data_IF_394115881687
#
_entry.id   IF_394115881687
#
_cell.length_a   1.000
_cell.length_b   1.000
_cell.length_c   1.000
_cell.angle_alpha   90.00
_cell.angle_beta   90.00
_cell.angle_gamma   90.00
#
_symmetry.space_group_name_H-M   'P 1'
#
loop_
_entity.id
_entity.type
_entity.pdbx_description
1 polymer ?
#
# COMPACT_ATOMS: atom_id res chain seq x y z
N UNK A 1 -33.17 25.71 62.13
CA UNK A 1 -31.91 24.85 61.93
C UNK A 1 -32.68 23.49 61.54
N UNK A 2 -33.44 23.08 61.56
CA UNK A 2 -34.05 21.69 61.33
C UNK A 2 -34.28 21.83 59.69
N UNK A 3 -35.12 23.17 58.91
CA UNK A 3 -34.65 23.44 57.64
C UNK A 3 -33.69 23.79 56.70
N UNK A 4 -32.63 24.51 57.39
CA UNK A 4 -31.39 24.34 57.00
C UNK A 4 -30.33 22.98 56.57
N UNK A 5 -30.84 22.44 57.47
CA UNK A 5 -30.31 20.88 57.76
C UNK A 5 -30.67 20.01 56.81
N UNK A 6 -31.97 20.20 56.61
CA UNK A 6 -33.02 18.98 55.41
C UNK A 6 -32.58 20.21 53.67
N UNK A 7 -32.31 21.09 54.04
CA UNK A 7 -31.66 21.41 52.74
C UNK A 7 -30.40 21.39 52.10
N UNK A 8 -29.27 21.33 53.56
CA UNK A 8 -28.18 20.79 53.29
C UNK A 8 -27.98 19.15 52.67
N UNK A 9 -28.96 18.50 53.35
CA UNK A 9 -29.33 17.41 52.98
C UNK A 9 -29.56 17.18 51.33
N UNK A 10 -30.82 17.53 51.17
CA UNK A 10 -31.17 17.55 49.84
C UNK A 10 -30.05 17.87 49.00
N UNK A 11 -29.38 18.99 49.00
CA UNK A 11 -28.57 19.81 48.50
C UNK A 11 -27.29 18.57 48.08
N UNK A 12 -26.89 17.85 48.75
CA UNK A 12 -25.79 16.89 49.02
C UNK A 12 -26.46 15.61 48.24
N UNK A 13 -27.84 15.09 48.43
CA UNK A 13 -27.98 14.24 47.23
C UNK A 13 -28.53 14.72 45.90
N UNK A 14 -28.62 15.83 45.89
CA UNK A 14 -28.24 16.04 44.33
C UNK A 14 -27.17 15.95 43.75
N UNK A 15 -26.13 16.56 44.46
CA UNK A 15 -24.82 16.72 44.12
C UNK A 15 -24.65 15.30 43.74
N UNK A 16 -24.90 14.50 44.60
CA UNK A 16 -24.63 13.42 44.60
C UNK A 16 -25.11 12.50 43.14
N UNK A 17 -26.28 12.66 43.17
CA UNK A 17 -26.94 12.11 41.78
C UNK A 17 -26.75 12.62 40.86
N UNK A 18 -26.04 13.87 40.65
CA UNK A 18 -25.72 15.05 39.59
C UNK A 18 -24.17 14.05 39.17
N UNK A 19 -23.81 13.88 40.59
CA UNK A 19 -21.97 12.91 39.93
C UNK A 19 -22.17 11.71 39.08
N UNK A 20 -23.67 10.96 40.15
CA UNK A 20 -23.29 9.35 39.42
C UNK A 20 -24.25 9.99 37.80
N UNK A 21 -24.70 10.49 37.54
CA UNK A 21 -25.01 10.87 36.18
C UNK A 21 -23.92 11.18 35.01
N UNK A 22 -23.10 12.66 35.36
CA UNK A 22 -21.97 12.60 34.57
C UNK A 22 -20.82 11.75 35.10
N UNK A 23 -21.06 10.55 36.30
CA UNK A 23 -19.57 9.53 35.87
C UNK A 23 -20.47 8.60 34.83
N UNK A 24 -21.79 8.27 34.70
CA UNK A 24 -22.56 7.72 34.27
C UNK A 24 -22.23 8.32 32.54
N UNK A 25 -22.33 9.22 32.15
CA UNK A 25 -22.63 10.07 31.13
C UNK A 25 -20.39 10.13 30.11
N UNK A 26 -20.16 10.49 31.32
CA UNK A 26 -18.08 10.31 30.80
C UNK A 26 -18.16 8.58 30.66
N UNK A 27 -18.51 7.44 31.43
CA UNK A 27 -18.20 6.05 31.23
C UNK A 27 -18.70 5.75 29.43
N UNK A 28 -20.50 6.47 29.58
CA UNK A 28 -20.66 6.23 28.20
C UNK A 28 -19.68 7.10 27.25
N UNK A 29 -19.42 7.47 27.24
CA UNK A 29 -18.81 8.70 25.88
C UNK A 29 -17.06 8.11 25.98
N UNK A 30 -16.67 7.76 27.38
CA UNK A 30 -15.24 7.05 26.87
C UNK A 30 -15.61 5.15 25.98
N UNK A 31 -16.67 4.74 26.35
CA UNK A 31 -16.62 3.62 25.82
C UNK A 31 -17.06 3.97 24.20
N UNK A 32 -17.78 4.58 24.17
CA UNK A 32 -18.40 5.06 22.36
C UNK A 32 -16.65 5.52 21.75
N UNK A 33 -15.93 6.56 22.53
CA UNK A 33 -14.82 6.95 21.31
C UNK A 33 -13.74 5.52 21.59
N UNK A 34 -13.56 4.73 22.18
CA UNK A 34 -13.04 3.23 22.30
C UNK A 34 -13.48 2.90 21.12
N UNK A 35 -14.65 2.38 21.29
CA UNK A 35 -15.47 1.18 20.14
C UNK A 35 -14.93 2.25 18.54
N UNK A 36 -15.61 3.22 18.55
CA UNK A 36 -15.27 4.17 17.28
C UNK A 36 -13.85 4.16 16.92
N UNK A 37 -12.96 4.75 17.87
CA UNK A 37 -11.38 4.60 17.45
C UNK A 37 -10.89 2.90 17.05
N UNK A 38 -11.54 2.01 17.40
CA UNK A 38 -11.35 0.41 16.95
C UNK A 38 -11.90 0.42 15.47
N UNK A 39 -12.63 0.99 15.34
CA UNK A 39 -13.65 0.90 14.36
C UNK A 39 -12.38 1.65 12.98
N UNK A 40 -12.83 2.45 12.96
CA UNK A 40 -11.46 3.67 12.56
C UNK A 40 -10.25 3.30 12.44
N UNK A 41 -9.65 2.75 13.21
CA UNK A 41 -8.21 1.58 13.67
C UNK A 41 -8.41 0.54 11.96
N UNK A 42 -9.42 -0.16 12.82
CA UNK A 42 -9.56 -1.67 11.68
C UNK A 42 -9.73 -1.22 10.02
N UNK A 43 -10.69 0.21 10.10
CA UNK A 43 -11.12 0.62 8.24
C UNK A 43 -9.28 1.04 7.79
N UNK A 44 -8.93 2.10 8.62
CA UNK A 44 -7.54 2.29 8.29
C UNK A 44 -6.64 1.12 7.77
N UNK A 45 -6.11 -0.16 8.71
CA UNK A 45 -5.69 -1.16 8.40
C UNK A 45 -5.61 -1.65 7.21
N UNK A 46 -7.39 -2.10 7.11
CA UNK A 46 -7.78 -2.71 5.76
C UNK A 46 -7.38 -1.53 4.72
N UNK A 47 -7.23 -0.47 4.70
CA UNK A 47 -6.84 0.06 3.56
C UNK A 47 -5.52 0.18 3.15
N UNK A 48 -4.50 0.02 4.00
CA UNK A 48 -3.34 -0.19 4.48
C UNK A 48 -2.89 -1.27 3.32
N UNK A 49 -3.46 -2.66 3.93
CA UNK A 49 -3.35 -3.99 3.11
C UNK A 49 -3.45 -3.75 2.25
N UNK A 50 -4.47 -3.03 1.59
CA UNK A 50 -5.42 -3.65 0.14
C UNK A 50 -4.02 -2.28 -0.84
N UNK A 51 -3.80 -1.48 -0.08
CA UNK A 51 -3.03 -0.40 -0.48
C UNK A 51 -1.56 -1.17 -0.90
N UNK A 52 -0.96 -2.00 -0.08
CA UNK A 52 0.08 -2.58 0.02
C UNK A 52 -0.02 -4.24 -0.66
N UNK A 53 -0.84 -4.55 -1.28
CA UNK A 53 -1.74 -5.57 -1.99
C UNK A 53 -1.43 -5.18 -3.49
N UNK A 54 -2.11 -4.08 -3.93
CA UNK A 54 -1.64 -2.87 -5.05
C UNK A 54 -0.21 -2.85 -5.37
N UNK A 55 -0.09 -2.22 -4.71
CA UNK A 55 1.69 -1.88 -5.01
C UNK A 55 2.65 -3.42 -5.13
N UNK A 56 2.24 -4.47 -4.46
CA UNK A 56 3.01 -5.41 -4.66
C UNK A 56 2.84 -6.03 -6.16
N UNK A 57 1.74 -6.06 -6.21
CA UNK A 57 1.05 -6.64 -7.61
C UNK A 57 1.33 -5.72 -9.22
N UNK A 58 1.81 -4.28 -8.48
CA UNK A 58 2.18 -3.39 -9.51
C UNK A 58 3.40 -3.64 -9.75
N UNK A 59 4.00 -3.77 -8.56
CA UNK A 59 5.91 -4.16 -8.51
C UNK A 59 6.27 -5.47 -9.45
N UNK A 60 5.15 -6.42 -9.45
CA UNK A 60 5.35 -7.74 -9.95
C UNK A 60 5.31 -7.71 -11.17
N UNK A 61 4.15 -7.26 -11.41
CA UNK A 61 4.22 -7.07 -13.31
C UNK A 61 5.03 -6.31 -13.47
N UNK A 62 5.74 -5.09 -13.11
CA UNK A 62 6.84 -3.95 -13.70
C UNK A 62 7.98 -5.25 -13.61
N UNK A 63 8.31 -6.27 -12.35
CA UNK A 63 9.87 -7.08 -12.74
C UNK A 63 9.53 -7.90 -13.87
N UNK A 64 8.24 -8.58 -14.12
CA UNK A 64 7.89 -9.33 -15.22
C UNK A 64 8.56 -8.56 -16.29
N UNK A 65 7.73 -7.52 -16.29
CA UNK A 65 8.15 -6.63 -18.27
C UNK A 65 9.56 -7.07 -18.15
N UNK A 66 10.24 -6.41 -16.95
CA UNK A 66 11.78 -5.74 -17.04
C UNK A 66 13.15 -6.96 -17.44
N UNK A 67 12.41 -8.40 -16.68
CA UNK A 67 13.27 -9.46 -16.80
C UNK A 67 12.59 -9.61 -18.36
N UNK A 68 11.33 -9.99 -18.90
CA UNK A 68 11.49 -10.52 -20.54
C UNK A 68 12.09 -9.27 -21.40
N UNK A 69 11.87 -7.92 -21.06
CA UNK A 69 12.73 -7.40 -22.08
C UNK A 69 14.18 -7.73 -22.08
N UNK A 70 15.23 -7.72 -20.82
CA UNK A 70 16.48 -7.56 -20.70
C UNK A 70 16.61 -9.39 -20.71
N UNK A 71 15.80 -10.36 -20.71
CA UNK A 71 15.97 -11.97 -21.73
C UNK A 71 16.06 -11.56 -23.30
N UNK A 72 14.92 -10.45 -23.25
CA UNK A 72 14.57 -10.97 -24.96
C UNK A 72 15.67 -9.94 -25.60
N UNK A 73 16.51 -8.78 -25.33
CA UNK A 73 17.64 -7.96 -25.34
C UNK A 73 18.75 -9.02 -25.47
N UNK A 74 19.36 -10.07 -24.22
CA UNK A 74 20.21 -10.83 -23.89
C UNK A 74 20.15 -11.80 -25.45
N UNK A 75 19.41 -12.60 -25.23
CA UNK A 75 18.59 -13.34 -26.75
C UNK A 75 19.20 -12.72 -27.86
N UNK A 76 18.86 -11.40 -27.93
CA UNK A 76 19.26 -10.93 -29.60
C UNK A 76 21.46 -10.45 -29.23
N UNK A 77 21.27 -9.98 -28.30
CA UNK A 77 22.88 -9.72 -28.28
C UNK A 77 23.45 -11.05 -28.54
N UNK A 78 22.87 -12.39 -28.20
CA UNK A 78 23.64 -13.87 -28.35
C UNK A 78 23.40 -14.28 -29.95
N UNK A 79 21.90 -14.06 -30.12
CA UNK A 79 22.25 -14.34 -31.74
C UNK A 79 22.90 -13.82 -32.46
N UNK A 80 23.19 -12.45 -32.33
CA UNK A 80 23.75 -11.41 -33.10
C UNK A 80 25.38 -11.98 -32.82
N UNK A 81 26.26 -12.07 -31.79
CA UNK A 81 27.61 -12.63 -31.61
C UNK A 81 27.19 -14.12 -32.53
N UNK A 82 26.60 -15.06 -32.12
CA UNK A 82 26.60 -16.20 -33.09
C UNK A 82 26.41 -15.96 -34.34
N UNK A 83 25.73 -15.00 -34.80
CA UNK A 83 26.00 -15.16 -36.20
C UNK A 83 26.58 -14.62 -36.83
N UNK A 84 27.40 -13.62 -36.65
CA UNK A 84 28.56 -12.72 -36.86
C UNK A 84 29.75 -13.63 -36.75
N UNK A 85 29.86 -14.68 -35.83
CA UNK A 85 30.64 -15.83 -35.79
C UNK A 85 31.06 -16.72 -36.89
N UNK A 86 29.86 -16.74 -36.77
CA UNK A 86 29.75 -18.21 -38.10
C UNK A 86 30.01 -17.43 -39.46
N UNK A 87 29.53 -16.49 -40.00
CA UNK A 87 29.47 -15.26 -41.07
C UNK A 87 31.32 -14.71 -41.09
N UNK A 88 31.88 -15.07 -40.19
CA UNK A 88 33.42 -14.26 -40.17
C UNK A 88 34.32 -14.35 -41.50
N UNK A 89 34.05 -13.77 -42.24
CA UNK A 89 35.42 -14.32 -43.57
C UNK A 89 34.25 -14.08 -44.80
N UNK A 90 33.18 -13.84 -44.00
CA UNK A 90 32.29 -13.57 -45.88
C UNK A 90 31.73 -12.32 -45.42
N UNK A 91 32.39 -11.29 -46.52
CA UNK A 91 31.86 -10.09 -46.61
C UNK A 91 30.25 -9.34 -47.21
N UNK A 92 30.01 -10.51 -47.90
CA UNK A 92 28.49 -10.11 -48.34
C UNK A 92 27.89 -10.70 -47.40
N UNK A 93 27.68 -11.73 -46.63
CA UNK A 93 26.74 -12.30 -45.39
C UNK A 93 26.90 -11.21 -44.39
N UNK A 94 27.92 -10.66 -43.96
CA UNK A 94 28.21 -10.05 -42.88
C UNK A 94 27.49 -8.57 -43.35
N UNK A 95 27.45 -8.04 -44.15
CA UNK A 95 26.70 -7.09 -44.44
C UNK A 95 25.27 -7.09 -44.55
N UNK A 96 24.91 -8.15 -44.99
CA UNK A 96 23.61 -8.39 -44.99
C UNK A 96 22.58 -8.16 -43.84
N UNK A 97 23.71 -8.78 -42.55
CA UNK A 97 23.07 -9.39 -41.13
C UNK A 97 23.34 -7.76 -40.53
N UNK A 98 24.56 -6.96 -40.67
CA UNK A 98 24.52 -5.43 -40.24
C UNK A 98 23.51 -4.32 -40.67
N UNK A 99 22.80 -4.69 -42.24
CA UNK A 99 21.53 -4.15 -42.56
C UNK A 99 20.40 -4.74 -41.57
N UNK A 100 20.27 -5.86 -41.79
CA UNK A 100 19.08 -6.54 -40.15
C UNK A 100 19.46 -5.59 -39.43
N UNK A 101 20.24 -5.73 -38.76
CA UNK A 101 20.76 -5.08 -37.18
C UNK A 101 19.98 -3.99 -37.33
N UNK A 102 20.60 -2.86 -38.06
CA UNK A 102 20.58 -1.49 -37.91
C UNK A 102 18.45 -1.17 -38.47
N UNK A 103 17.95 -2.25 -39.32
CA UNK A 103 16.71 -2.17 -39.48
C UNK A 103 16.07 -2.70 -38.14
N UNK A 104 16.25 -3.24 -37.47
CA UNK A 104 15.45 -3.73 -36.24
C UNK A 104 15.63 -2.38 -34.80
N UNK A 105 17.06 -1.54 -35.34
CA UNK A 105 17.29 -0.68 -33.63
C UNK A 105 16.49 0.63 -34.56
N UNK A 106 15.65 0.24 -35.69
CA UNK A 106 14.83 1.53 -35.98
C UNK A 106 13.81 1.72 -35.77
N UNK A 107 13.05 0.40 -35.31
CA UNK A 107 12.21 -0.06 -34.78
C UNK A 107 11.81 0.03 -33.43
#
# INVERSE_FOLDING_TARGET
>A
MANLKAENEQILAEARDERMKMLKEAKEQATAIVNESKNVAKEEASKIIVNAKQEIENMKLAVITDVKNQAGTLALEIAEKVIRKELKGNAEQVAFVNTLVKEMNLN
#
